data_IF_714433446551
#
_entry.id   IF_714433446551
#
_cell.length_a   1.000
_cell.length_b   1.000
_cell.length_c   1.000
_cell.angle_alpha   90.00
_cell.angle_beta   90.00
_cell.angle_gamma   90.00
#
_symmetry.space_group_name_H-M   'P 1'
#
loop_
_entity.id
_entity.type
_entity.pdbx_description
1 polymer ?
#
# COMPACT_ATOMS: atom_id res chain seq x y z
N UNK A 1 -2.78 -34.31 -1.38
CA UNK A 1 -3.17 -34.37 0.50
C UNK A 1 -1.99 -34.12 1.16
N UNK A 2 -2.17 -32.73 1.56
CA UNK A 2 -1.50 -32.12 2.54
C UNK A 2 -1.23 -33.21 3.84
N UNK A 3 0.26 -33.74 4.13
CA UNK A 3 -0.04 -34.54 5.42
C UNK A 3 -0.38 -33.72 6.88
N UNK A 4 -1.49 -34.19 6.70
CA UNK A 4 -1.89 -33.88 8.52
C UNK A 4 -2.60 -32.73 9.13
N UNK A 5 -3.37 -31.34 7.19
CA UNK A 5 -4.06 -30.65 7.69
C UNK A 5 -4.97 -30.89 6.49
N UNK A 6 -6.06 -30.09 6.58
CA UNK A 6 -6.91 -30.12 5.59
C UNK A 6 -7.14 -28.75 5.18
N UNK A 7 -6.53 -28.69 3.59
CA UNK A 7 -6.39 -27.49 3.10
C UNK A 7 -7.27 -26.04 3.49
N UNK A 8 -8.50 -26.48 3.64
CA UNK A 8 -9.96 -25.78 4.38
C UNK A 8 -9.30 -24.92 5.56
N UNK A 9 -9.26 -26.04 6.86
CA UNK A 9 -8.51 -25.32 8.28
C UNK A 9 -7.31 -24.73 7.83
N UNK A 10 -6.22 -24.86 6.87
CA UNK A 10 -5.28 -23.88 7.07
C UNK A 10 -6.10 -22.54 6.21
N UNK A 11 -6.70 -22.44 5.26
CA UNK A 11 -7.43 -21.47 5.39
C UNK A 11 -8.45 -20.71 6.01
N UNK A 12 -8.66 -21.01 6.78
CA UNK A 12 -9.37 -20.45 7.61
C UNK A 12 -8.65 -19.94 8.86
N UNK A 13 -7.38 -20.48 9.13
CA UNK A 13 -6.81 -20.19 9.89
C UNK A 13 -5.56 -19.27 9.46
N UNK A 14 -5.38 -19.06 8.24
CA UNK A 14 -4.72 -18.08 7.46
C UNK A 14 -5.65 -16.66 7.68
N UNK A 15 -6.98 -16.85 7.02
CA UNK A 15 -7.87 -15.73 7.20
C UNK A 15 -8.70 -15.35 8.74
N UNK A 16 -8.30 -16.04 9.60
CA UNK A 16 -8.59 -15.33 10.84
C UNK A 16 -7.01 -14.66 11.46
N UNK A 17 -5.84 -15.00 11.14
CA UNK A 17 -5.11 -14.13 11.24
C UNK A 17 -4.74 -12.75 11.09
N UNK A 18 -5.09 -11.65 11.80
CA UNK A 18 -5.08 -10.67 11.73
C UNK A 18 -3.48 -10.14 10.67
N UNK A 19 -2.24 -11.03 10.75
CA UNK A 19 -1.33 -10.99 10.03
C UNK A 19 -1.12 -11.18 8.78
N UNK A 20 -1.95 -12.30 8.07
CA UNK A 20 -2.09 -13.34 7.14
C UNK A 20 -3.42 -13.14 6.33
N UNK A 21 -4.45 -12.53 6.68
CA UNK A 21 -6.12 -12.59 6.12
C UNK A 21 -6.07 -11.52 4.92
N UNK A 22 -5.59 -10.82 5.09
CA UNK A 22 -5.10 -9.59 3.91
C UNK A 22 -3.89 -10.51 2.43
N UNK A 23 -3.62 -11.47 2.98
CA UNK A 23 -2.69 -12.71 1.53
C UNK A 23 -3.93 -12.83 0.70
N UNK A 24 -3.85 -12.61 -0.74
CA UNK A 24 -4.56 -13.28 -1.33
C UNK A 24 -4.14 -14.90 -1.24
N UNK A 25 -5.43 -15.46 -1.16
CA UNK A 25 -5.16 -17.42 -1.44
C UNK A 25 -6.11 -17.83 -2.48
N UNK A 26 -5.34 -18.47 -3.15
CA UNK A 26 -5.97 -19.83 -4.47
C UNK A 26 -5.49 -20.74 -4.17
N UNK A 27 -6.82 -21.59 -4.17
CA UNK A 27 -7.21 -23.13 -3.83
C UNK A 27 -6.62 -23.36 -5.00
N UNK A 28 -6.03 -24.37 -4.58
CA UNK A 28 -5.79 -26.09 -5.69
C UNK A 28 -5.54 -26.85 -5.48
N UNK A 29 -7.13 -27.99 -5.79
CA UNK A 29 -7.37 -29.18 -5.56
C UNK A 29 -7.82 -30.07 -6.89
N UNK A 30 -7.75 -31.18 -6.16
CA UNK A 30 -8.25 -32.53 -7.37
C UNK A 30 -9.77 -32.45 -7.24
N UNK A 31 -10.15 -31.94 -6.71
CA UNK A 31 -11.68 -32.14 -6.07
C UNK A 31 -12.09 -30.48 -7.04
N UNK A 32 -13.08 -30.81 -8.19
CA UNK A 32 -13.45 -29.83 -9.25
C UNK A 32 -14.73 -30.03 -8.85
N UNK A 33 -15.71 -30.37 -8.14
CA UNK A 33 -16.40 -30.43 -7.80
C UNK A 33 -17.54 -28.97 -7.27
N UNK A 34 -18.43 -28.71 -7.31
CA UNK A 34 -18.90 -27.32 -7.63
C UNK A 34 -18.98 -27.06 -6.28
N UNK A 35 -19.30 -27.70 -5.14
CA UNK A 35 -19.52 -27.94 -3.54
C UNK A 35 -18.31 -27.57 -3.10
N UNK A 36 -17.10 -27.77 -3.25
CA UNK A 36 -15.90 -27.88 -3.03
C UNK A 36 -15.61 -26.68 -3.64
N UNK A 37 -15.69 -25.71 -4.37
CA UNK A 37 -15.44 -24.69 -4.92
C UNK A 37 -15.65 -23.61 -3.67
N UNK A 38 -17.65 -23.20 -3.78
CA UNK A 38 -18.62 -22.71 -2.94
C UNK A 38 -17.79 -22.42 -1.81
N UNK A 39 -17.61 -24.20 -1.17
CA UNK A 39 -17.02 -24.01 0.36
C UNK A 39 -15.67 -23.43 0.58
N UNK A 40 -14.31 -23.28 -0.51
CA UNK A 40 -13.41 -22.87 -0.72
C UNK A 40 -13.38 -20.73 -0.56
N UNK A 41 -14.67 -20.97 -1.90
CA UNK A 41 -14.61 -19.37 -1.87
C UNK A 41 -15.47 -18.76 -0.03
N UNK A 42 -16.11 -19.31 0.12
CA UNK A 42 -16.94 -19.34 1.72
C UNK A 42 -16.10 -18.84 2.69
N UNK A 43 -15.06 -19.51 2.60
CA UNK A 43 -13.82 -19.31 3.64
C UNK A 43 -13.10 -18.25 3.61
N UNK A 44 -13.64 -17.47 2.50
CA UNK A 44 -12.48 -16.28 1.94
C UNK A 44 -10.92 -16.69 1.29
N UNK A 45 -10.88 -18.06 0.47
CA UNK A 45 -10.28 -18.18 -0.73
C UNK A 45 -10.47 -17.00 -1.67
N UNK A 46 -9.42 -16.30 -2.45
CA UNK A 46 -9.74 -15.25 -3.52
C UNK A 46 -9.87 -16.03 -4.80
N UNK A 47 -9.71 -17.16 -4.99
CA UNK A 47 -9.41 -18.20 -6.06
C UNK A 47 -9.39 -19.52 -6.09
N UNK A 48 -10.49 -20.05 -6.60
CA UNK A 48 -10.50 -21.86 -7.11
C UNK A 48 -9.57 -22.62 -8.16
N UNK A 49 -8.84 -23.08 -8.11
CA UNK A 49 -8.46 -23.83 -9.35
C UNK A 49 -8.33 -25.09 -8.92
N UNK A 50 -8.82 -25.95 -9.72
CA UNK A 50 -9.05 -27.66 -10.36
C UNK A 50 -7.93 -27.95 -11.01
N UNK A 51 -7.38 -29.27 -10.65
CA UNK A 51 -6.80 -30.33 -11.06
C UNK A 51 -7.54 -31.37 -12.27
N UNK A 52 -6.70 -31.30 -13.38
CA UNK A 52 -6.00 -30.59 -14.06
C UNK A 52 -6.13 -29.07 -14.64
N UNK A 53 -4.70 -28.61 -14.53
CA UNK A 53 -4.90 -26.85 -14.62
C UNK A 53 -3.70 -26.45 -16.14
N UNK A 54 -4.09 -25.64 -16.61
CA UNK A 54 -2.82 -25.01 -18.01
C UNK A 54 -1.88 -24.58 -16.44
N UNK A 55 -0.89 -24.61 -16.80
CA UNK A 55 0.66 -23.67 -15.86
C UNK A 55 0.31 -22.41 -16.45
N UNK A 56 -0.40 -21.87 -17.85
CA UNK A 56 -1.07 -20.64 -18.44
C UNK A 56 -2.37 -20.19 -17.65
N UNK A 57 -2.65 -20.63 -17.40
CA UNK A 57 -4.19 -20.75 -16.20
C UNK A 57 -3.90 -20.26 -15.12
N UNK A 58 -2.96 -21.05 -14.81
CA UNK A 58 -2.26 -20.84 -12.86
C UNK A 58 -2.02 -19.56 -12.81
N UNK A 59 -0.46 -19.04 -13.74
CA UNK A 59 -0.15 -17.76 -13.98
C UNK A 59 -1.21 -16.52 -14.27
N UNK A 60 -2.06 -16.90 -15.33
CA UNK A 60 -3.21 -15.81 -15.72
C UNK A 60 -4.12 -15.41 -14.23
N UNK A 61 -4.56 -16.27 -13.28
CA UNK A 61 -5.17 -16.23 -11.88
C UNK A 61 -4.11 -16.30 -10.87
N UNK A 62 -2.79 -16.11 -10.69
CA UNK A 62 -2.07 -15.52 -10.00
C UNK A 62 -2.15 -14.14 -10.16
N UNK A 63 -1.88 -13.90 -10.99
CA UNK A 63 -1.79 -12.13 -11.74
C UNK A 63 -2.87 -11.18 -11.65
N UNK A 64 -4.16 -12.32 -11.92
CA UNK A 64 -5.17 -11.20 -11.24
C UNK A 64 -5.65 -11.12 -10.19
N UNK A 65 -5.46 -12.43 -8.99
CA UNK A 65 -5.80 -11.80 -7.52
C UNK A 65 -4.31 -11.50 -7.12
N UNK A 66 -3.34 -10.87 -7.55
CA UNK A 66 -2.47 -10.21 -6.66
C UNK A 66 -2.58 -8.97 -7.42
N UNK A 67 -3.14 -8.29 -8.64
CA UNK A 67 -3.92 -7.33 -9.05
C UNK A 67 -5.00 -6.40 -8.53
N UNK A 68 -5.89 -7.63 -7.88
CA UNK A 68 -6.56 -7.28 -6.62
C UNK A 68 -6.49 -7.39 -5.30
N UNK A 69 -5.33 -7.60 -4.83
CA UNK A 69 -4.63 -7.43 -4.04
C UNK A 69 -3.70 -5.91 -3.83
N UNK A 70 -2.53 -5.82 -4.80
CA UNK A 70 -3.07 -4.19 -5.06
C UNK A 70 -3.42 -3.53 -5.49
N UNK A 71 -4.92 -3.63 -5.55
CA UNK A 71 -6.03 -2.17 -5.55
C UNK A 71 -6.04 -1.59 -3.54
N UNK A 72 -5.93 -3.17 -3.19
CA UNK A 72 -6.21 -3.18 -1.83
C UNK A 72 -4.79 -2.75 -1.36
N UNK A 73 -3.76 -3.19 -1.38
CA UNK A 73 -2.32 -2.86 -1.21
C UNK A 73 -1.94 -1.15 -1.46
N UNK A 74 -2.87 -0.72 -2.25
CA UNK A 74 -2.53 0.26 -3.39
C UNK A 74 -2.75 1.72 -2.30
N UNK A 75 -2.74 1.58 -1.29
CA UNK A 75 -3.46 2.91 -0.25
C UNK A 75 -2.69 2.30 1.09
N UNK A 76 -1.17 3.39 0.95
CA UNK A 76 -0.77 3.73 1.71
C UNK A 76 -1.18 4.61 2.52
N UNK A 77 -0.71 4.38 4.04
CA UNK A 77 -1.40 5.07 4.72
C UNK A 77 -0.70 5.13 6.45
N UNK A 78 -0.78 6.88 6.26
CA UNK A 78 0.22 7.31 8.21
C UNK A 78 -0.73 8.43 8.38
N UNK A 79 -0.76 8.03 9.84
CA UNK A 79 -1.64 8.96 10.44
C UNK A 79 -3.27 9.55 10.01
N UNK A 80 -3.36 10.74 9.51
CA UNK A 80 -4.79 10.95 8.45
C UNK A 80 -4.68 10.88 7.14
N UNK A 81 -3.53 10.73 6.72
CA UNK A 81 -3.08 10.55 5.61
C UNK A 81 -3.52 9.59 4.52
N UNK A 82 -4.40 9.30 3.33
CA UNK A 82 -4.50 8.09 2.84
C UNK A 82 -3.65 8.78 1.28
N UNK A 83 -3.32 7.23 0.99
CA UNK A 83 -2.51 7.42 -0.63
C UNK A 83 -3.02 6.45 -1.53
N UNK A 84 -3.95 7.02 -2.34
CA UNK A 84 -4.41 6.04 -3.53
C UNK A 84 -3.91 6.28 -4.57
N UNK A 85 -3.16 5.39 -5.31
CA UNK A 85 -1.77 5.07 -6.21
C UNK A 85 -2.93 5.13 -7.67
N UNK A 86 -3.52 4.28 -7.41
CA UNK A 86 -4.32 3.60 -8.63
C UNK A 86 -5.47 5.11 -8.44
N UNK A 87 -5.69 6.37 -7.88
CA UNK A 87 -6.74 7.37 -8.54
C UNK A 87 -5.42 8.39 -8.63
N UNK A 88 -4.01 8.51 -7.86
CA UNK A 88 -2.78 9.75 -7.91
C UNK A 88 -3.88 10.45 -7.15
N UNK A 89 -4.35 10.23 -6.38
CA UNK A 89 -4.75 10.85 -5.29
C UNK A 89 -4.12 10.91 -3.61
N UNK A 90 -4.07 11.89 -2.76
CA UNK A 90 -3.54 12.05 -1.28
C UNK A 90 -5.07 12.94 -0.72
N UNK A 91 -5.23 12.41 0.43
CA UNK A 91 -5.99 12.62 0.98
C UNK A 91 -5.84 12.97 2.47
N UNK A 92 -5.94 13.69 3.80
CA UNK A 92 -5.69 13.90 4.21
C UNK A 92 -6.50 14.34 5.19
N UNK A 93 -6.88 13.77 6.43
CA UNK A 93 -8.02 14.36 7.70
C UNK A 93 -9.61 14.27 6.38
N UNK A 94 -9.35 13.56 5.64
CA UNK A 94 -10.42 12.77 4.76
C UNK A 94 -10.93 14.14 3.93
N UNK A 95 -9.91 15.10 3.49
CA UNK A 95 -10.21 16.11 2.18
C UNK A 95 -8.73 15.61 1.05
N UNK A 96 -9.34 15.42 0.16
CA UNK A 96 -8.04 15.15 -1.05
C UNK A 96 -7.66 16.81 -1.23
N UNK A 97 -6.56 16.17 -1.29
CA UNK A 97 -4.96 17.28 -1.57
C UNK A 97 -4.77 17.80 -2.96
N UNK A 98 -5.29 19.19 -3.46
CA UNK A 98 -4.15 19.72 -4.64
C UNK A 98 -3.04 19.81 -4.93
N UNK A 99 -2.50 18.56 -5.47
CA UNK A 99 -0.97 18.38 -5.12
C UNK A 99 -0.62 18.48 -6.49
N UNK A 100 0.61 19.10 -6.87
CA UNK A 100 1.27 18.85 -8.10
C UNK A 100 1.87 17.49 -8.19
N UNK A 101 2.72 16.81 -9.27
CA UNK A 101 2.90 15.85 -9.59
C UNK A 101 4.14 15.35 -8.65
N UNK A 102 4.86 16.52 -8.78
CA UNK A 102 6.41 16.25 -7.56
C UNK A 102 5.82 16.76 -5.87
N UNK A 103 5.00 17.31 -5.66
CA UNK A 103 4.30 17.35 -4.47
C UNK A 103 3.78 15.88 -3.75
N UNK A 104 2.77 15.17 -5.17
CA UNK A 104 2.42 13.78 -4.89
C UNK A 104 3.58 12.66 -4.34
N UNK A 105 4.27 12.94 -5.36
CA UNK A 105 5.43 12.16 -5.74
C UNK A 105 6.27 12.06 -3.52
N UNK A 106 6.88 13.20 -3.87
CA UNK A 106 7.15 13.77 -2.69
C UNK A 106 6.38 13.66 -1.29
N UNK A 107 5.49 13.15 -1.01
CA UNK A 107 4.41 13.00 -0.07
C UNK A 107 4.44 11.22 0.13
N UNK A 108 4.15 10.72 -1.04
CA UNK A 108 3.92 9.90 -1.15
C UNK A 108 5.07 8.65 -0.76
N UNK A 109 6.05 9.00 -1.04
CA UNK A 109 7.53 9.20 -0.72
C UNK A 109 7.70 8.87 1.14
N UNK A 110 7.36 9.99 1.59
CA UNK A 110 7.55 10.46 3.15
C UNK A 110 6.62 9.36 3.79
N UNK A 111 5.60 9.03 3.17
CA UNK A 111 4.11 8.33 4.10
C UNK A 111 4.86 6.55 3.99
N UNK A 112 5.22 6.31 2.80
CA UNK A 112 5.88 4.81 2.42
C UNK A 112 7.04 4.67 3.64
N UNK A 113 7.96 5.78 4.09
CA UNK A 113 9.02 5.92 4.83
C UNK A 113 8.67 5.73 6.45
N UNK A 114 7.59 6.49 6.75
CA UNK A 114 6.76 7.07 7.75
C UNK A 114 6.75 5.54 8.93
N UNK A 115 7.52 6.32 10.37
CA UNK A 115 8.03 7.28 10.68
C UNK A 115 9.42 7.93 10.61
N UNK A 116 10.00 7.26 9.58
CA UNK A 116 11.41 6.92 9.44
C UNK A 116 11.90 7.96 9.13
N UNK A 117 13.30 8.68 8.68
CA UNK A 117 13.65 9.83 8.30
C UNK A 117 14.35 9.43 6.31
N UNK A 118 13.68 10.36 5.78
CA UNK A 118 14.49 10.17 4.78
C UNK A 118 15.32 11.15 4.24
N UNK A 119 16.07 10.69 3.67
CA UNK A 119 17.77 11.78 3.36
C UNK A 119 17.32 12.52 2.15
N UNK A 120 17.92 13.25 2.31
CA UNK A 120 17.63 15.10 0.88
C UNK A 120 18.00 13.91 -0.08
N UNK A 121 18.97 13.30 -0.33
CA UNK A 121 19.53 12.90 -1.48
C UNK A 121 18.52 11.80 -2.02
N UNK A 122 18.22 11.00 -0.87
CA UNK A 122 17.58 9.77 -1.37
C UNK A 122 15.79 10.34 -1.76
N UNK A 123 15.56 11.31 -1.50
CA UNK A 123 14.24 12.04 -1.69
C UNK A 123 14.21 12.68 -3.16
N UNK A 124 15.93 13.11 -3.62
CA UNK A 124 15.60 13.95 -4.66
C UNK A 124 16.11 12.97 -5.75
N UNK A 125 16.67 11.71 -5.63
CA UNK A 125 16.83 10.65 -6.49
C UNK A 125 15.91 10.12 -6.44
N UNK A 126 14.70 10.13 -5.64
CA UNK A 126 13.33 8.84 -5.98
C UNK A 126 12.36 9.92 -6.90
N UNK A 127 12.25 10.91 -6.67
CA UNK A 127 11.28 11.99 -7.28
C UNK A 127 11.71 12.74 -8.07
N UNK A 128 13.16 13.09 -8.68
CA UNK A 128 13.19 14.16 -9.39
C UNK A 128 14.36 13.36 -10.14
N UNK A 129 14.76 12.11 -9.96
CA UNK A 129 15.34 10.76 -10.82
C UNK A 129 17.45 11.22 -10.71
N UNK A 130 17.75 10.10 -10.81
CA UNK A 130 18.81 10.49 -10.95
C UNK A 130 20.50 11.25 -11.24
N UNK A 131 19.79 12.04 -12.75
CA UNK A 131 20.37 12.82 -13.10
C UNK A 131 20.22 14.14 -12.49
N UNK A 132 19.28 14.26 -11.74
CA UNK A 132 18.64 15.81 -11.19
C UNK A 132 20.44 16.15 -10.59
N UNK A 133 20.85 17.56 -11.32
CA UNK A 133 21.67 18.33 -10.66
C UNK A 133 21.17 19.95 -10.35
N UNK A 134 19.58 19.76 -10.02
CA UNK A 134 19.57 21.09 -9.85
C UNK A 134 19.68 21.95 -7.86
N UNK A 135 19.22 22.67 -7.39
CA UNK A 135 19.56 23.18 -6.02
C UNK A 135 18.72 22.13 -5.48
N UNK A 136 19.25 21.93 -4.25
CA UNK A 136 18.08 21.32 -3.16
C UNK A 136 17.91 22.00 -2.37
N UNK A 137 17.53 23.19 -2.94
CA UNK A 137 16.32 24.30 -2.34
C UNK A 137 14.81 23.77 -2.99
N UNK A 138 14.95 23.41 -4.12
CA UNK A 138 13.45 22.85 -4.88
C UNK A 138 12.89 21.87 -3.95
N UNK A 139 13.54 20.96 -3.21
CA UNK A 139 13.15 20.00 -2.03
C UNK A 139 12.27 20.42 -1.27
N UNK A 140 12.90 22.14 -0.57
CA UNK A 140 12.35 23.06 0.28
C UNK A 140 11.48 23.38 0.28
N UNK A 141 11.02 24.36 -0.98
CA UNK A 141 9.74 25.34 -1.75
C UNK A 141 8.87 23.83 -1.77
N UNK A 142 8.91 22.42 -2.09
CA UNK A 142 7.59 21.66 -2.34
C UNK A 142 7.65 20.97 -1.01
N UNK A 143 8.29 20.95 0.01
CA UNK A 143 7.91 20.64 1.62
C UNK A 143 7.20 21.98 2.07
N UNK A 144 7.54 22.95 1.70
CA UNK A 144 6.71 24.14 2.23
C UNK A 144 5.46 24.29 1.81
N UNK A 145 5.36 23.73 0.64
CA UNK A 145 3.84 24.05 -0.09
C UNK A 145 3.10 22.86 0.70
N UNK A 146 3.71 21.50 0.84
CA UNK A 146 2.60 20.20 1.65
C UNK A 146 2.77 20.88 2.75
N UNK A 147 3.80 21.29 3.64
CA UNK A 147 3.03 21.85 4.92
C UNK A 147 1.88 22.46 4.81
N UNK A 148 2.19 24.04 3.76
CA UNK A 148 0.28 24.26 4.02
C UNK A 148 -0.71 23.40 3.05
N UNK A 149 -0.51 23.11 2.13
CA UNK A 149 -1.82 22.16 2.30
C UNK A 149 -2.13 21.00 3.10
N UNK A 150 -1.12 20.13 4.08
CA UNK A 150 -1.33 20.06 4.85
C UNK A 150 -2.29 20.70 5.88
N UNK A 151 -1.83 21.58 6.65
CA UNK A 151 -2.70 22.92 7.21
C UNK A 151 -4.09 22.75 6.65
N UNK A 152 -3.99 23.44 5.75
CA UNK A 152 -5.59 23.68 4.84
C UNK A 152 -6.38 22.35 5.02
N UNK A 153 -6.03 21.24 4.93
CA UNK A 153 -6.91 20.20 4.86
C UNK A 153 -7.30 20.22 7.14
N UNK A 154 -6.55 20.53 7.86
CA UNK A 154 -6.29 20.45 9.20
C UNK A 154 -5.80 18.90 9.70
N UNK A 155 -5.11 18.80 8.74
CA UNK A 155 -4.29 17.13 9.42
C UNK A 155 -3.20 17.56 10.45
N UNK A 156 -3.79 16.32 10.91
CA UNK A 156 -2.46 16.15 12.88
C UNK A 156 -1.30 15.41 12.10
N UNK A 157 -1.32 15.08 10.62
CA UNK A 157 0.29 14.37 10.40
C UNK A 157 1.18 15.74 9.97
N UNK A 158 2.03 15.95 10.53
CA UNK A 158 3.09 16.94 10.10
C UNK A 158 4.59 16.71 9.17
N UNK A 159 5.08 17.32 8.71
CA UNK A 159 5.90 16.92 7.95
C UNK A 159 7.51 17.55 8.82
N UNK A 160 8.44 16.78 9.27
CA UNK A 160 9.41 17.22 10.31
C UNK A 160 10.90 17.57 9.27
N UNK A 161 11.54 18.43 9.52
CA UNK A 161 13.08 18.36 9.19
C UNK A 161 13.80 18.00 10.47
N UNK A 162 14.89 17.16 9.80
CA UNK A 162 15.89 16.61 9.97
C UNK A 162 16.69 17.30 9.93
N UNK A 163 17.27 18.48 10.66
CA UNK A 163 18.70 19.50 10.03
C UNK A 163 19.57 18.56 9.78
N UNK A 164 20.25 18.84 8.50
CA UNK A 164 21.72 18.41 8.46
C UNK A 164 21.31 16.72 7.34
N UNK A 165 20.20 15.98 7.85
CA UNK A 165 19.67 14.49 7.14
C UNK A 165 18.97 14.90 6.00
N UNK A 166 17.31 15.37 6.47
CA UNK A 166 16.21 14.96 5.71
C UNK A 166 14.94 15.33 6.37
N UNK A 167 13.80 14.56 5.62
CA UNK A 167 12.68 14.89 6.13
C UNK A 167 12.07 13.38 7.15
N UNK A 168 11.22 13.29 7.81
CA UNK A 168 10.24 12.88 8.15
C UNK A 168 8.62 12.66 8.59
N UNK A 169 7.86 12.14 8.62
CA UNK A 169 6.34 12.61 9.06
C UNK A 169 6.17 12.34 10.66
N UNK A 170 5.54 12.94 11.41
CA UNK A 170 4.84 12.81 12.37
C UNK A 170 3.37 13.12 12.55
N UNK A 171 2.44 11.98 13.53
CA UNK A 171 0.97 12.34 13.17
C UNK A 171 0.99 12.37 14.93
N UNK A 172 0.24 13.57 15.59
CA UNK A 172 -0.73 13.72 16.72
C UNK A 172 -1.81 13.51 16.56
N UNK A 173 -2.64 13.12 16.97
CA UNK A 173 -4.16 12.97 17.15
C UNK A 173 -4.35 14.31 18.01
N UNK A 174 -5.04 15.44 17.55
CA UNK A 174 -5.42 16.20 18.65
C UNK A 174 -6.88 15.58 19.46
N UNK A 175 -6.61 15.40 20.42
CA UNK A 175 -7.59 15.20 21.96
C UNK A 175 -9.15 16.40 21.37
N UNK A 176 -9.80 15.73 21.41
CA UNK A 176 -11.32 16.06 21.09
C UNK A 176 -11.65 16.20 22.39
#
# INVERSE_FOLDING_TARGET
MLDGADGYEILASLKENAETRDIPVVMVSARGEEMSKVKGLDLGADDYIAKPFGILELIARVKANLRKSRAHADTLRFGDIEVNDNLREISANGKILALTLKEYELLKLLVSYAPNVVKRDEILTAVWGEDYFGETRTLDIHTASLRKALAQAESGTKINTVRGVGYSLSFTREKA
#
